data_IF_602877106838
#
_entry.id   IF_602877106838
#
_cell.length_a   1.000
_cell.length_b   1.000
_cell.length_c   1.000
_cell.angle_alpha   90.00
_cell.angle_beta   90.00
_cell.angle_gamma   90.00
#
_symmetry.space_group_name_H-M   'P 1'
#
loop_
_entity.id
_entity.type
_entity.pdbx_description
1 polymer ?
#
# COMPACT_ATOMS: atom_id res chain seq x y z
N UNK A 1 24.96 5.10 13.09
CA UNK A 1 24.18 5.66 12.66
C UNK A 1 22.38 4.86 12.15
N UNK A 2 21.28 5.26 12.88
CA UNK A 2 20.45 4.18 12.80
C UNK A 2 19.69 3.66 11.96
N UNK A 3 19.94 2.14 11.64
CA UNK A 3 18.89 1.08 11.14
C UNK A 3 17.92 1.03 11.64
N UNK A 4 17.26 2.05 11.68
CA UNK A 4 15.79 1.80 11.88
C UNK A 4 15.09 0.27 11.12
N UNK A 5 14.86 -0.97 11.53
CA UNK A 5 14.66 -1.64 11.07
C UNK A 5 13.40 -1.61 10.72
N UNK A 6 12.75 -1.47 9.95
CA UNK A 6 11.89 -0.97 9.28
C UNK A 6 10.87 -2.05 9.19
N UNK A 7 11.14 -3.33 9.48
CA UNK A 7 9.93 -4.73 9.21
C UNK A 7 9.11 -4.81 10.41
N UNK A 8 8.93 -3.68 11.56
CA UNK A 8 8.06 -4.17 12.50
C UNK A 8 6.65 -3.47 12.51
N UNK A 9 6.52 -2.60 11.44
CA UNK A 9 5.22 -1.93 11.50
C UNK A 9 4.52 -2.79 10.38
N UNK A 10 5.37 -3.95 9.38
CA UNK A 10 4.08 -5.23 8.73
C UNK A 10 3.47 -5.73 9.80
N UNK A 11 3.43 -6.19 10.90
CA UNK A 11 3.09 -7.42 11.78
C UNK A 11 1.75 -6.72 12.01
N UNK A 12 1.74 -5.56 13.12
CA UNK A 12 0.87 -5.26 14.02
C UNK A 12 -0.57 -4.51 13.01
N UNK A 13 -0.43 -4.69 12.18
CA UNK A 13 -1.84 -4.38 11.49
C UNK A 13 -2.95 -5.10 10.41
N UNK A 14 -2.29 -6.64 10.53
CA UNK A 14 -3.18 -7.55 9.66
C UNK A 14 -4.09 -8.27 10.36
N UNK A 15 -4.31 -8.21 11.34
CA UNK A 15 -5.41 -8.52 12.29
C UNK A 15 -6.90 -7.86 11.79
N UNK A 16 -6.86 -6.51 12.41
CA UNK A 16 -7.53 -5.20 12.29
C UNK A 16 -8.41 -5.23 10.96
N UNK A 17 -7.41 -5.60 9.49
CA UNK A 17 -7.57 -5.20 8.23
C UNK A 17 -8.48 -6.48 7.70
N UNK A 18 -8.57 -7.89 8.19
CA UNK A 18 -9.15 -8.66 7.61
C UNK A 18 -10.67 -8.75 8.20
N UNK A 19 -10.84 -8.20 9.72
CA UNK A 19 -12.30 -8.07 10.21
C UNK A 19 -13.29 -6.47 9.47
N UNK A 20 -12.48 -5.73 8.95
CA UNK A 20 -13.07 -4.39 8.54
C UNK A 20 -13.45 -4.82 6.49
N UNK A 21 -12.29 -6.05 6.28
CA UNK A 21 -13.25 -6.37 4.99
C UNK A 21 -14.54 -7.15 4.66
N UNK A 22 -14.75 -8.00 6.00
CA UNK A 22 -15.80 -9.26 6.18
C UNK A 22 -17.29 -8.19 6.08
N UNK A 23 -16.84 -6.67 7.11
CA UNK A 23 -17.94 -6.07 7.36
C UNK A 23 -18.55 -5.13 6.76
N UNK A 24 -17.72 -4.83 5.65
CA UNK A 24 -17.80 -3.57 4.48
C UNK A 24 -18.38 -4.27 3.44
N UNK A 25 -19.69 -3.72 2.57
CA UNK A 25 -20.62 -3.70 1.74
C UNK A 25 -20.01 -3.58 0.49
N UNK A 26 -20.11 -4.58 -0.16
CA UNK A 26 -18.46 -4.60 -1.46
C UNK A 26 -18.83 -3.28 -1.98
N UNK A 27 -17.84 -2.30 -1.42
CA UNK A 27 -17.15 -0.80 -2.33
C UNK A 27 -16.74 -1.64 -3.77
N UNK A 28 -17.91 -1.04 -4.78
CA UNK A 28 -17.35 -1.56 -5.95
C UNK A 28 -15.77 -1.10 -6.69
N UNK A 29 -15.16 -2.16 -7.06
CA UNK A 29 -13.78 -2.18 -7.32
C UNK A 29 -13.31 -1.01 -8.33
N UNK A 30 -13.12 0.40 -7.66
CA UNK A 30 -12.59 1.14 -8.95
C UNK A 30 -11.11 0.71 -8.79
N UNK A 31 -11.13 0.75 -10.72
CA UNK A 31 -9.87 0.68 -11.19
C UNK A 31 -8.63 1.98 -10.77
N UNK A 32 -7.32 1.94 -10.44
CA UNK A 32 -6.38 2.95 -10.90
C UNK A 32 -6.38 3.34 -12.19
N UNK A 33 -6.66 5.02 -12.17
CA UNK A 33 -5.96 5.49 -13.70
C UNK A 33 -4.17 5.42 -13.93
N UNK A 34 -4.68 5.07 -14.79
CA UNK A 34 -2.98 5.46 -15.77
C UNK A 34 -2.05 6.12 -15.34
N UNK A 35 -2.07 7.31 -14.60
CA UNK A 35 -0.91 8.25 -14.60
C UNK A 35 -0.88 7.67 -12.35
N UNK A 36 -1.84 7.33 -11.86
CA UNK A 36 -1.76 6.60 -10.20
C UNK A 36 -1.26 5.53 -10.81
N UNK A 37 -0.85 4.11 -11.39
CA UNK A 37 -0.74 3.25 -11.52
C UNK A 37 0.77 3.62 -12.00
N UNK A 38 1.22 4.64 -12.95
CA UNK A 38 2.25 5.03 -13.25
C UNK A 38 3.01 5.51 -11.95
N UNK A 39 2.79 6.47 -11.41
CA UNK A 39 3.86 6.99 -9.95
C UNK A 39 3.74 5.64 -8.75
N UNK A 40 2.50 5.04 -8.90
CA UNK A 40 2.92 4.03 -8.11
C UNK A 40 4.21 2.90 -8.07
N UNK A 41 4.16 2.26 -9.53
CA UNK A 41 5.57 1.86 -9.95
C UNK A 41 6.53 2.19 -10.34
N UNK A 42 6.55 4.21 -10.24
CA UNK A 42 7.57 4.62 -10.29
C UNK A 42 8.10 4.58 -8.77
N UNK A 43 7.52 5.00 -7.87
CA UNK A 43 7.69 4.50 -6.30
C UNK A 43 8.25 2.95 -6.24
N UNK A 44 7.30 2.57 -6.53
CA UNK A 44 7.98 1.03 -6.16
C UNK A 44 9.46 0.30 -6.86
N UNK A 45 9.78 0.92 -7.98
CA UNK A 45 10.89 0.96 -8.53
C UNK A 45 11.94 1.86 -7.91
N UNK A 46 11.70 2.49 -7.02
CA UNK A 46 12.91 3.35 -6.02
C UNK A 46 13.15 2.92 -4.91
N UNK A 47 11.88 2.25 -4.65
CA UNK A 47 11.58 1.49 -3.04
C UNK A 47 10.62 0.61 -2.94
N UNK A 48 10.58 -0.58 -2.68
CA UNK A 48 10.15 -1.73 -2.76
C UNK A 48 8.54 -1.63 -0.97
N UNK A 49 9.26 -1.04 -0.37
CA UNK A 49 8.94 -1.02 1.27
C UNK A 49 8.42 0.13 1.51
N UNK A 50 7.23 0.96 1.80
CA UNK A 50 7.25 2.56 2.80
C UNK A 50 6.85 2.19 3.88
N UNK A 51 7.81 3.33 4.03
CA UNK A 51 7.01 3.78 6.14
C UNK A 51 5.98 4.45 6.51
N UNK A 52 5.42 4.40 7.39
CA UNK A 52 3.76 5.24 7.71
C UNK A 52 3.36 6.54 6.56
N UNK A 53 4.87 7.01 7.24
CA UNK A 53 4.82 8.72 6.63
C UNK A 53 4.80 8.67 4.45
N UNK A 54 5.46 8.19 4.79
CA UNK A 54 5.98 7.68 3.17
C UNK A 54 4.73 7.59 2.15
N UNK A 55 4.11 6.34 2.84
CA UNK A 55 2.65 6.28 2.52
C UNK A 55 1.59 6.88 2.38
N UNK A 56 1.46 8.02 3.45
CA UNK A 56 0.43 8.60 3.64
C UNK A 56 1.10 10.21 2.63
N UNK A 57 1.97 10.60 2.23
CA UNK A 57 2.64 11.09 1.82
C UNK A 57 2.16 10.74 -0.40
N UNK A 58 2.59 9.74 0.19
CA UNK A 58 1.83 8.89 -1.90
C UNK A 58 0.76 9.00 -1.55
N UNK A 59 -0.44 8.59 -0.71
CA UNK A 59 -1.97 8.52 -0.88
C UNK A 59 -2.48 9.73 -1.09
N UNK A 60 -1.64 10.73 -0.66
CA UNK A 60 -2.18 12.37 -0.70
C UNK A 60 -1.82 12.91 -1.87
N UNK A 61 -0.79 12.56 -2.52
CA UNK A 61 -0.38 12.73 -3.38
C UNK A 61 -1.04 12.33 -5.13
N UNK A 62 -1.47 11.27 -4.78
CA UNK A 62 -2.48 10.45 -5.47
C UNK A 62 -3.88 10.16 -5.68
N UNK A 63 -4.51 10.99 -4.47
CA UNK A 63 -6.09 10.83 -4.00
C UNK A 63 -6.15 9.68 -3.99
N UNK A 64 -5.81 8.88 -3.15
CA UNK A 64 -6.02 7.76 -2.66
C UNK A 64 -5.99 7.65 -1.19
N UNK A 65 -6.08 6.20 -0.39
CA UNK A 65 -5.97 6.32 0.97
C UNK A 65 -4.89 5.37 1.47
N UNK A 66 -4.49 5.86 2.26
CA UNK A 66 -2.88 4.73 2.60
C UNK A 66 -3.51 2.94 2.70
N UNK A 67 -4.29 3.02 2.98
CA UNK A 67 -4.93 1.57 2.54
C UNK A 67 -4.93 0.87 1.22
N UNK A 68 -5.17 1.63 0.01
CA UNK A 68 -5.03 1.55 -1.44
C UNK A 68 -3.91 1.57 -1.22
N UNK A 69 -3.10 2.21 -0.84
CA UNK A 69 -1.40 1.95 -1.74
C UNK A 69 -0.57 1.31 -0.81
N UNK A 70 -1.02 0.49 0.40
CA UNK A 70 -0.65 -0.58 1.20
C UNK A 70 -0.89 -1.53 0.07
N UNK A 71 -2.07 -1.76 0.02
CA UNK A 71 -2.69 -2.88 -0.61
C UNK A 71 -2.14 -2.94 -2.05
N UNK A 72 -1.75 -1.79 -2.84
CA UNK A 72 -1.34 -2.08 -3.91
C UNK A 72 0.16 -2.47 -3.91
N UNK A 73 1.18 -1.76 -3.00
CA UNK A 73 2.39 -2.15 -2.64
C UNK A 73 2.82 -4.13 -2.11
N UNK A 74 1.73 -4.34 -1.42
CA UNK A 74 1.36 -5.59 -0.82
C UNK A 74 1.19 -6.66 -2.64
N UNK A 75 0.28 -5.95 -3.48
CA UNK A 75 -0.13 -7.15 -4.33
C UNK A 75 1.29 -6.98 -5.10
N UNK A 76 1.94 -5.52 -5.62
CA UNK A 76 3.12 -5.54 -6.40
C UNK A 76 4.30 -6.72 -5.93
N UNK A 77 4.51 -6.89 -4.83
CA UNK A 77 5.35 -7.53 -4.00
C UNK A 77 5.16 -9.03 -4.27
N UNK A 78 4.11 -9.77 -4.44
CA UNK A 78 3.13 -10.93 -4.22
C UNK A 78 3.19 -11.37 -5.68
N UNK A 79 2.60 -10.44 -6.59
CA UNK A 79 2.90 -10.53 -8.11
C UNK A 79 3.82 -10.73 -8.47
N UNK A 80 4.96 -10.67 -8.21
CA UNK A 80 6.25 -11.03 -8.50
C UNK A 80 6.75 -12.10 -8.68
N UNK A 81 6.01 -13.10 -7.49
CA UNK A 81 6.38 -14.82 -7.94
C UNK A 81 5.59 -15.22 -8.56
N UNK A 82 4.79 -15.00 -9.45
CA UNK A 82 3.82 -15.65 -10.46
C UNK A 82 4.83 -15.70 -11.78
#
# INVERSE_FOLDING_TARGET
MIRHNEMEDDIYDNQSHRQLLQNRKKRSRAAFSHAQVYELERRFAAQKYLSGPERADLARGLKLTETQVKIWFQNRRYTIRL
#
